data_IF_065367901372
#
_entry.id   IF_065367901372
#
_cell.length_a   1.000
_cell.length_b   1.000
_cell.length_c   1.000
_cell.angle_alpha   90.00
_cell.angle_beta   90.00
_cell.angle_gamma   90.00
#
_symmetry.space_group_name_H-M   'P 1'
#
loop_
_entity.id
_entity.type
_entity.pdbx_description
1 polymer ?
#
# COMPACT_ATOMS: atom_id res chain seq x y z
N UNK A 1 -4.76 -34.60 8.38
CA UNK A 1 -6.01 -33.66 7.83
C UNK A 1 -5.58 -32.46 7.28
N UNK A 2 -6.35 -32.92 6.08
CA UNK A 2 -5.80 -31.40 5.01
C UNK A 2 -6.83 -30.54 5.54
N UNK A 3 -6.23 -29.39 5.99
CA UNK A 3 -6.96 -28.09 6.32
C UNK A 3 -7.81 -28.00 5.19
N UNK A 4 -9.22 -27.90 5.32
CA UNK A 4 -10.28 -27.28 4.64
C UNK A 4 -10.33 -25.33 4.77
N UNK A 5 -9.44 -24.82 4.84
CA UNK A 5 -10.03 -23.33 4.87
C UNK A 5 -9.88 -22.85 3.10
N UNK A 6 -10.97 -23.70 2.66
CA UNK A 6 -10.76 -22.99 1.45
C UNK A 6 -11.25 -22.17 1.34
N UNK A 7 -9.91 -20.95 0.76
CA UNK A 7 -10.44 -19.54 0.74
C UNK A 7 -11.43 -19.13 -0.33
N UNK A 8 -12.26 -18.31 0.34
CA UNK A 8 -13.53 -18.35 -0.82
C UNK A 8 -13.12 -17.35 -2.20
N UNK A 9 -12.94 -17.29 -3.17
CA UNK A 9 -11.81 -16.33 -4.36
C UNK A 9 -13.07 -15.83 -5.23
N UNK A 10 -14.59 -16.27 -5.01
CA UNK A 10 -15.60 -15.99 -6.37
C UNK A 10 -15.75 -14.56 -6.36
N UNK A 11 -15.01 -13.93 -5.65
CA UNK A 11 -15.15 -11.97 -4.98
C UNK A 11 -13.86 -11.78 -5.76
N UNK A 12 -12.73 -12.58 -6.29
CA UNK A 12 -11.60 -12.44 -7.06
C UNK A 12 -10.24 -12.05 -6.20
N UNK A 13 -9.25 -12.08 -6.59
CA UNK A 13 -8.08 -12.91 -6.08
C UNK A 13 -8.01 -11.94 -4.54
N UNK A 14 -8.50 -11.02 -4.29
CA UNK A 14 -8.64 -9.78 -2.86
C UNK A 14 -9.48 -10.54 -2.15
N UNK A 15 -10.51 -11.44 -2.46
CA UNK A 15 -11.19 -11.92 -1.44
C UNK A 15 -12.86 -10.28 -1.32
N UNK A 16 -13.33 -10.39 -0.69
CA UNK A 16 -14.59 -9.80 -0.90
C UNK A 16 -13.82 -8.95 0.91
N UNK A 17 -13.11 -7.52 0.24
CA UNK A 17 -13.31 -6.61 0.88
C UNK A 17 -14.97 -6.46 1.38
N UNK A 18 -14.78 -5.78 2.55
CA UNK A 18 -16.33 -5.40 3.27
C UNK A 18 -16.97 -4.52 2.75
N UNK A 19 -18.01 -4.12 2.59
CA UNK A 19 -18.41 -2.36 2.70
C UNK A 19 -17.92 -1.56 3.12
N UNK A 20 -17.04 -0.38 2.82
CA UNK A 20 -16.91 0.64 3.90
C UNK A 20 -15.42 -0.10 4.36
N UNK A 21 -14.64 -1.44 4.10
CA UNK A 21 -13.09 -1.28 4.20
C UNK A 21 -12.01 -0.57 3.25
N UNK A 22 -11.24 -0.54 3.38
CA UNK A 22 -10.00 -0.12 2.69
C UNK A 22 -8.83 -0.51 3.01
N UNK A 23 -8.31 -1.36 1.96
CA UNK A 23 -6.92 -2.01 1.95
C UNK A 23 -6.07 -0.14 1.85
N UNK A 24 -5.09 0.48 2.48
CA UNK A 24 -3.93 1.32 2.98
C UNK A 24 -2.55 0.55 2.38
N UNK A 25 -1.99 0.86 1.40
CA UNK A 25 -0.70 1.05 0.87
C UNK A 25 0.04 1.73 0.81
N UNK A 26 1.34 2.20 2.05
CA UNK A 26 1.80 3.45 1.98
C UNK A 26 2.92 3.03 1.75
N UNK A 27 3.97 4.17 1.10
CA UNK A 27 4.89 4.25 1.11
C UNK A 27 6.04 5.61 1.34
N UNK A 28 7.03 5.88 2.14
CA UNK A 28 7.96 6.99 2.12
C UNK A 28 9.17 6.70 1.80
N UNK A 29 9.38 7.61 1.27
CA UNK A 29 10.75 7.46 0.86
C UNK A 29 12.03 8.28 1.85
N UNK A 30 13.12 7.68 1.81
CA UNK A 30 13.84 8.81 2.71
C UNK A 30 14.76 9.67 2.30
N UNK A 31 14.39 10.03 1.00
CA UNK A 31 15.55 10.90 0.21
C UNK A 31 15.91 12.21 1.04
N UNK A 32 15.28 13.27 2.08
CA UNK A 32 14.98 13.93 2.93
C UNK A 32 16.05 13.88 4.41
N UNK A 33 16.79 12.82 4.56
CA UNK A 33 17.00 11.71 5.71
C UNK A 33 15.97 11.44 7.04
N UNK A 34 16.05 11.52 7.67
CA UNK A 34 15.16 9.77 8.78
C UNK A 34 13.89 10.08 8.88
N UNK A 35 13.46 11.40 8.63
CA UNK A 35 12.02 12.05 8.71
C UNK A 35 11.38 12.25 7.02
N UNK A 36 12.25 12.80 6.26
CA UNK A 36 11.79 13.25 4.99
C UNK A 36 12.11 12.52 3.75
N UNK A 37 11.15 12.70 2.73
CA UNK A 37 11.13 12.73 1.01
C UNK A 37 9.65 12.34 0.90
N UNK A 38 9.86 11.82 -0.44
CA UNK A 38 8.03 12.09 -0.77
C UNK A 38 7.13 10.55 -0.05
N UNK A 39 5.90 11.01 -0.47
CA UNK A 39 4.74 10.05 0.29
C UNK A 39 3.83 9.46 -0.82
N UNK A 40 3.42 8.01 -0.73
CA UNK A 40 2.70 7.37 -1.92
C UNK A 40 1.52 6.70 -1.27
N UNK A 41 0.83 7.08 -1.39
CA UNK A 41 -0.28 5.98 -1.01
C UNK A 41 -1.62 5.11 -2.38
N UNK A 42 -1.67 3.75 -2.38
CA UNK A 42 -2.66 3.16 -2.65
C UNK A 42 -3.62 2.68 -1.91
N UNK A 43 -4.62 3.27 -2.42
CA UNK A 43 -5.73 2.87 -0.79
C UNK A 43 -7.04 2.24 -2.19
N UNK A 44 -7.04 0.86 -1.62
CA UNK A 44 -7.82 0.15 -2.41
C UNK A 44 -9.06 -0.51 -1.60
N UNK A 45 -10.35 0.01 -2.41
CA UNK A 45 -11.58 0.12 -1.76
C UNK A 45 -13.19 -0.71 -2.70
N UNK A 46 -13.97 -0.77 -2.19
CA UNK A 46 -14.93 -1.16 -2.95
C UNK A 46 -15.69 0.14 -3.43
N UNK A 47 -16.34 0.17 -4.82
CA UNK A 47 -17.70 1.01 -4.81
C UNK A 47 -18.28 0.43 -6.03
N UNK A 48 -19.55 0.94 -5.61
CA UNK A 48 -20.64 0.13 -6.45
C UNK A 48 -20.39 -1.16 -6.89
N UNK A 49 -19.69 -2.22 -5.80
CA UNK A 49 -19.53 -3.05 -6.18
C UNK A 49 -18.46 -3.57 -7.35
N UNK A 50 -17.45 -2.74 -7.63
CA UNK A 50 -16.02 -2.62 -8.17
C UNK A 50 -15.21 -2.24 -7.51
N UNK A 51 -13.85 -3.54 -7.17
CA UNK A 51 -12.70 -2.53 -6.79
C UNK A 51 -12.07 -1.60 -7.00
N UNK A 52 -11.85 -0.56 -6.78
CA UNK A 52 -11.00 0.33 -7.52
C UNK A 52 -10.14 0.82 -6.38
N UNK A 53 -9.19 1.48 -7.06
CA UNK A 53 -7.32 2.03 -6.33
C UNK A 53 -7.46 3.64 -6.32
N UNK A 54 -7.22 4.13 -5.28
CA UNK A 54 -6.73 5.65 -5.30
C UNK A 54 -5.55 6.20 -4.99
N UNK A 55 -4.89 6.61 -6.33
CA UNK A 55 -3.19 6.60 -5.78
C UNK A 55 -3.09 7.92 -5.94
N UNK A 56 -2.26 8.09 -4.55
CA UNK A 56 -1.94 9.43 -4.14
C UNK A 56 -0.40 9.61 -4.13
N UNK A 57 0.12 11.18 -4.51
CA UNK A 57 1.51 11.08 -4.66
C UNK A 57 1.93 12.89 -4.42
N UNK A 58 2.15 12.97 -3.15
CA UNK A 58 2.77 13.96 -1.99
C UNK A 58 4.52 13.82 -2.40
N UNK A 59 4.86 14.87 -3.31
CA UNK A 59 6.38 15.42 -3.15
C UNK A 59 6.23 16.34 -2.10
N UNK A 60 7.74 15.97 -1.45
CA UNK A 60 8.51 17.70 -0.69
C UNK A 60 9.64 18.28 -1.34
N UNK A 61 9.78 18.95 -1.00
CA UNK A 61 11.05 19.87 -1.46
C UNK A 61 12.07 19.86 -0.46
N UNK A 62 12.51 18.96 -0.56
CA UNK A 62 13.72 18.31 0.34
C UNK A 62 14.74 19.65 0.97
N UNK A 63 15.28 20.87 0.01
CA UNK A 63 16.05 22.11 0.12
C UNK A 63 15.35 22.76 1.21
N UNK A 64 14.21 22.96 1.65
CA UNK A 64 13.50 23.78 2.66
C UNK A 64 13.86 23.23 3.79
N UNK A 65 13.88 24.13 4.96
CA UNK A 65 14.37 23.99 6.27
C UNK A 65 13.11 22.77 6.74
N UNK A 66 14.21 22.15 7.50
CA UNK A 66 13.32 20.91 8.29
C UNK A 66 12.02 20.99 8.91
N UNK A 67 12.52 22.18 9.64
CA UNK A 67 10.72 22.83 10.50
C UNK A 67 9.54 23.33 9.37
N UNK A 68 10.26 23.57 7.71
CA UNK A 68 9.02 23.98 6.95
C UNK A 68 8.77 22.88 5.84
N UNK A 69 9.02 21.59 6.36
CA UNK A 69 8.56 20.86 5.15
C UNK A 69 7.32 20.84 4.54
N UNK A 70 6.91 21.16 3.54
CA UNK A 70 5.38 21.00 3.04
C UNK A 70 5.81 20.01 1.68
N UNK A 71 4.33 18.92 1.74
CA UNK A 71 3.99 18.30 0.96
C UNK A 71 3.17 18.82 0.09
N UNK A 72 3.52 19.00 -1.01
CA UNK A 72 2.52 18.88 -2.03
C UNK A 72 1.99 17.60 -3.17
N UNK A 73 0.66 18.09 -3.44
CA UNK A 73 0.16 16.67 -4.12
C UNK A 73 0.14 16.76 -5.29
N UNK A 74 0.80 15.95 -5.77
CA UNK A 74 0.94 16.10 -7.25
C UNK A 74 0.20 15.09 -7.83
N UNK A 75 -0.15 14.17 -7.44
CA UNK A 75 -0.88 12.89 -8.18
C UNK A 75 -2.37 12.48 -7.01
N UNK A 76 -3.60 12.44 -7.77
CA UNK A 76 -5.05 11.98 -7.33
C UNK A 76 -5.74 11.37 -8.38
N UNK A 77 -5.47 10.17 -8.44
CA UNK A 77 -5.77 9.47 -9.85
C UNK A 77 -7.06 8.18 -8.89
N UNK A 78 -7.96 8.00 -9.55
CA UNK A 78 -7.86 6.70 -9.43
C UNK A 78 -8.11 5.79 -10.48
N UNK A 79 -8.13 4.63 -10.06
CA UNK A 79 -8.58 3.45 -11.15
C UNK A 79 -9.10 2.26 -11.15
N UNK A 80 -9.71 1.65 -12.28
CA UNK A 80 -10.31 0.43 -12.03
C UNK A 80 -9.63 -0.95 -11.32
N UNK A 81 -9.63 -1.62 -10.36
CA UNK A 81 -8.74 -2.72 -10.33
C UNK A 81 -9.11 -4.27 -11.02
N UNK A 82 -8.06 -4.35 -12.53
CA UNK A 82 -8.78 -5.55 -13.03
C UNK A 82 -7.92 -6.79 -12.11
N UNK A 83 -8.38 -7.87 -12.49
CA UNK A 83 -7.99 -9.20 -11.65
C UNK A 83 -6.41 -9.29 -11.64
N UNK A 84 -5.54 -8.93 -12.47
CA UNK A 84 -4.37 -9.07 -12.50
C UNK A 84 -3.50 -8.17 -11.81
N UNK A 85 -4.02 -6.54 -11.80
CA UNK A 85 -3.95 -6.12 -10.54
C UNK A 85 -4.27 -6.29 -8.93
N UNK A 86 -5.30 -6.92 -9.04
CA UNK A 86 -5.56 -7.32 -7.63
C UNK A 86 -5.07 -8.58 -7.22
N UNK A 87 -4.32 -9.59 -7.84
CA UNK A 87 -3.44 -10.48 -7.74
C UNK A 87 -2.26 -9.87 -8.02
N UNK A 88 -1.94 -8.82 -8.34
CA UNK A 88 -0.24 -8.11 -7.96
C UNK A 88 -0.60 -7.39 -6.77
N UNK A 89 -1.41 -7.03 -6.05
CA UNK A 89 -1.91 -6.63 -5.09
C UNK A 89 -1.39 -7.73 -3.84
N UNK A 90 -2.42 -8.89 -3.91
CA UNK A 90 -2.31 -9.99 -2.80
C UNK A 90 -0.54 -10.48 -3.24
N UNK A 91 0.29 -10.33 -4.11
CA UNK A 91 1.63 -10.76 -4.36
C UNK A 91 2.06 -9.86 -3.61
N UNK A 92 1.98 -8.22 -3.71
CA UNK A 92 3.00 -7.23 -2.64
C UNK A 92 2.37 -7.26 -1.07
N UNK A 93 1.53 -7.84 -0.63
CA UNK A 93 1.34 -8.05 0.45
C UNK A 93 2.35 -9.78 0.87
N UNK A 94 1.53 -10.22 0.54
CA UNK A 94 2.78 -11.21 0.42
C UNK A 94 4.21 -11.47 1.04
N UNK A 95 4.85 -10.65 -0.13
CA UNK A 95 6.23 -9.72 -0.12
C UNK A 95 6.55 -9.16 1.15
N UNK A 96 5.80 -8.29 1.18
CA UNK A 96 5.86 -7.06 2.50
C UNK A 96 6.20 -8.19 3.67
N UNK A 97 4.54 -8.89 3.91
CA UNK A 97 4.37 -9.82 5.37
C UNK A 97 5.71 -10.42 5.28
N UNK A 98 6.30 -11.00 4.14
CA UNK A 98 7.70 -11.63 4.38
C UNK A 98 8.76 -11.00 4.87
N UNK A 99 9.25 -10.13 4.28
CA UNK A 99 9.97 -8.82 4.73
C UNK A 99 9.62 -8.81 6.13
N UNK A 100 9.12 -8.35 6.15
CA UNK A 100 8.49 -8.07 8.09
C UNK A 100 9.08 -9.08 8.75
N UNK A 101 8.92 -10.50 8.36
CA UNK A 101 9.22 -12.01 9.43
C UNK A 101 11.23 -12.26 9.07
N UNK A 102 11.41 -12.04 8.13
CA UNK A 102 12.15 -12.55 7.97
C UNK A 102 13.88 -11.72 7.93
N UNK A 103 13.11 -10.15 8.10
CA UNK A 103 14.19 -9.21 8.24
C UNK A 103 13.67 -8.31 9.23
N UNK A 104 13.86 -9.38 10.46
CA UNK A 104 13.74 -8.16 11.89
C UNK A 104 15.02 -8.05 11.95
N UNK A 105 15.43 -7.03 10.95
CA UNK A 105 16.54 -5.65 11.38
C UNK A 105 15.80 -5.18 12.68
N UNK A 106 16.92 -4.51 13.48
CA UNK A 106 16.47 -3.55 14.79
C UNK A 106 16.08 -2.53 14.58
N UNK A 107 14.84 -1.96 15.25
CA UNK A 107 14.17 -0.79 14.94
C UNK A 107 15.14 0.86 14.62
N UNK A 108 15.42 0.87 13.33
CA UNK A 108 16.36 2.15 12.75
C UNK A 108 14.98 2.55 12.01
N UNK A 109 15.15 3.78 11.95
CA UNK A 109 14.02 4.86 11.64
C UNK A 109 14.77 5.04 10.17
N UNK A 110 15.77 4.81 9.35
CA UNK A 110 16.45 5.32 8.52
C UNK A 110 16.31 3.82 7.59
N UNK A 111 16.09 4.77 6.58
CA UNK A 111 15.20 4.13 5.11
C UNK A 111 13.99 4.01 4.65
N UNK A 112 13.63 3.35 3.56
CA UNK A 112 12.19 3.74 2.75
C UNK A 112 11.50 2.87 4.00
N UNK A 113 10.26 3.44 4.09
CA UNK A 113 9.35 2.73 4.83
C UNK A 113 7.79 2.36 4.17
N UNK A 114 7.67 0.89 3.97
CA UNK A 114 6.32 0.19 3.81
C UNK A 114 5.47 -0.11 4.53
N UNK A 115 4.09 0.54 3.92
CA UNK A 115 3.26 -0.47 5.41
C UNK A 115 1.74 -1.09 4.33
N UNK A 116 1.27 -1.73 5.03
CA UNK A 116 -0.44 -1.85 4.39
C UNK A 116 -1.10 -2.31 6.23
N UNK A 117 -2.38 -1.29 5.88
CA UNK A 117 -3.14 -1.56 6.87
C UNK A 117 -4.09 -1.60 6.32
N UNK A 118 -5.26 -2.72 6.50
CA UNK A 118 -7.31 -2.06 6.89
C UNK A 118 -7.85 -1.73 7.46
N UNK A 119 -8.73 -1.02 7.25
CA UNK A 119 -9.32 0.20 8.17
C UNK A 119 -10.54 -0.15 7.65
N UNK A 120 -11.39 -0.59 8.91
CA UNK A 120 -13.32 -0.38 8.38
C UNK A 120 -13.75 0.54 8.64
N UNK A 121 -14.55 1.23 8.10
CA UNK A 121 -15.43 2.65 8.07
C UNK A 121 -16.80 1.99 9.27
N UNK A 122 -16.84 0.77 9.79
CA UNK A 122 -17.78 -0.05 10.50
C UNK A 122 -17.40 0.36 11.91
N UNK A 123 -16.58 0.68 12.44
CA UNK A 123 -16.10 0.14 13.55
C UNK A 123 -15.64 1.33 14.41
N UNK A 124 -16.70 1.89 15.47
CA UNK A 124 -16.93 2.90 16.18
C UNK A 124 -15.14 2.90 17.61
N UNK A 125 -14.78 2.12 17.06
CA UNK A 125 -13.42 2.27 17.94
C UNK A 125 -12.56 1.99 16.51
N UNK A 126 -11.13 2.46 15.93
CA UNK A 126 -10.45 2.33 15.22
C UNK A 126 -9.22 1.45 14.90
N UNK A 127 -10.15 0.25 15.33
CA UNK A 127 -9.57 -1.32 15.12
C UNK A 127 -8.75 -1.40 13.94
N UNK A 128 -7.39 -1.56 14.05
CA UNK A 128 -6.52 -2.05 13.02
C UNK A 128 -6.91 -3.34 12.10
N UNK A 129 -7.52 -3.83 11.67
CA UNK A 129 -8.01 -5.31 11.26
C UNK A 129 -6.70 -6.04 11.05
N UNK A 130 -5.51 -5.63 10.36
CA UNK A 130 -4.56 -6.08 9.69
C UNK A 130 -3.75 -5.01 9.41
N UNK A 131 -1.97 -4.63 9.79
CA UNK A 131 -1.01 -4.11 9.84
C UNK A 131 0.14 -4.78 9.45
N UNK A 132 1.03 -4.65 8.64
CA UNK A 132 1.77 -4.81 8.76
C UNK A 132 2.99 -3.93 8.06
N UNK A 133 4.19 -3.81 8.48
CA UNK A 133 5.12 -2.15 8.01
C UNK A 133 6.49 -2.78 7.65
N UNK A 134 7.60 -2.73 7.02
CA UNK A 134 8.91 -2.62 6.83
C UNK A 134 9.68 -1.41 6.57
N UNK A 135 10.87 -1.30 6.85
CA UNK A 135 12.03 -0.67 6.61
C UNK A 135 12.67 -1.28 5.53
N UNK A 136 12.88 -0.47 4.38
CA UNK A 136 13.65 -1.11 3.65
C UNK A 136 15.29 -0.16 3.76
N UNK A 137 16.26 -0.17 4.65
CA UNK A 137 17.65 0.05 4.46
C UNK A 137 18.48 0.07 3.26
N UNK A 138 18.08 -1.04 2.39
CA UNK A 138 18.82 -0.72 1.40
C UNK A 138 18.63 -0.07 0.04
N UNK A 139 17.49 0.73 0.02
CA UNK A 139 17.04 1.31 -0.77
C UNK A 139 16.41 1.07 -2.43
N UNK A 140 16.27 -0.41 -2.12
CA UNK A 140 16.13 -0.71 -3.52
C UNK A 140 15.23 -1.73 -3.57
N UNK A 141 14.05 -2.09 -2.61
CA UNK A 141 13.00 -2.67 -2.68
C UNK A 141 12.09 -2.20 -3.56
N UNK A 142 11.78 -2.57 -4.88
CA UNK A 142 11.05 -1.80 -6.34
C UNK A 142 9.73 -2.33 -6.01
N UNK A 143 9.14 -3.10 -5.28
CA UNK A 143 7.66 -3.52 -5.15
C UNK A 143 6.33 -2.98 -5.11
N UNK A 144 6.91 -2.34 -4.58
CA UNK A 144 5.55 -0.89 -4.58
C UNK A 144 5.50 -0.43 -5.73
N UNK A 145 6.78 0.26 -6.66
CA UNK A 145 6.55 0.92 -7.82
C UNK A 145 6.06 0.08 -8.63
N UNK A 146 6.73 -1.29 -8.83
CA UNK A 146 5.84 -2.26 -9.56
C UNK A 146 4.42 -2.25 -9.57
N UNK A 147 4.00 -2.87 -8.57
CA UNK A 147 3.03 -2.74 -7.98
C UNK A 147 1.34 -0.88 -8.71
N UNK A 148 2.55 -0.04 -8.32
CA UNK A 148 1.51 1.53 -8.95
C UNK A 148 1.83 0.95 -10.28
N UNK A 149 2.69 0.71 -11.33
CA UNK A 149 2.46 0.71 -12.59
C UNK A 149 1.61 -0.36 -12.99
N UNK A 150 1.81 -1.23 -12.30
CA UNK A 150 0.74 -2.57 -13.01
C UNK A 150 -0.69 -2.06 -12.76
N UNK A 151 -1.20 -1.24 -11.58
CA UNK A 151 -2.50 -0.93 -11.03
C UNK A 151 -2.65 0.29 -12.24
N UNK A 152 -2.01 1.08 -12.72
CA UNK A 152 -2.05 2.17 -13.47
C UNK A 152 -2.03 1.60 -15.47
N UNK A 153 -0.71 0.25 -15.66
CA UNK A 153 -1.20 0.15 -16.83
C UNK A 153 -2.33 -0.87 -17.61
N UNK A 154 -2.49 -1.46 -16.42
CA UNK A 154 -3.81 -2.40 -16.48
C UNK A 154 -5.29 -2.09 -16.55
N UNK A 155 -5.39 -0.69 -15.75
CA UNK A 155 -6.44 0.19 -15.80
C UNK A 155 -6.29 0.76 -17.14
N UNK A 156 -5.72 1.23 -17.87
CA UNK A 156 -5.50 1.76 -19.01
C UNK A 156 -5.61 0.61 -21.08
N UNK A 157 -5.33 -0.28 -20.39
CA UNK A 157 -5.91 -1.58 -21.66
C UNK A 157 -7.03 -1.61 -21.20
N UNK A 158 -8.18 -0.76 -22.20
CA UNK A 158 -9.36 -1.27 -23.36
C UNK A 158 -9.79 -1.89 -24.15
#
# INVERSE_FOLDING_TARGET
>A
MVDSLDIDTSKGPLGELYLGDTLILFARYSECGEFGGHKEWLKIFSDDSALKCKVIYDSVNCDSPTETMTFARLENSIFQMTKTAQSATVNYLNELTQMRFLRQEPDFHVGNLYSAVVRSSMDWEQDTTYEVWWWDQSLKWTEFQKLKNEIKTTANKK
#
